data_IF_766493136213
#
_entry.id   IF_766493136213
#
_cell.length_a   1.000
_cell.length_b   1.000
_cell.length_c   1.000
_cell.angle_alpha   90.00
_cell.angle_beta   90.00
_cell.angle_gamma   90.00
#
_symmetry.space_group_name_H-M   'P 1'
#
loop_
_entity.id
_entity.type
_entity.pdbx_description
1 polymer ?
#
# COMPACT_ATOMS: atom_id res chain seq x y z
N UNK A 1 -28.37 -18.49 -33.16
CA UNK A 1 -29.62 -17.93 -33.10
C UNK A 1 -30.43 -18.23 -32.17
N UNK A 2 -30.74 -17.49 -31.52
CA UNK A 2 -30.63 -16.04 -30.88
C UNK A 2 -29.54 -15.45 -30.31
N UNK A 3 -28.64 -14.35 -30.79
CA UNK A 3 -28.19 -13.53 -29.54
C UNK A 3 -28.79 -12.34 -28.99
N UNK A 4 -28.49 -11.71 -28.47
CA UNK A 4 -28.92 -10.62 -27.41
C UNK A 4 -28.26 -9.61 -27.43
N UNK A 5 -27.82 -8.79 -27.83
CA UNK A 5 -27.22 -7.23 -27.88
C UNK A 5 -28.33 -6.26 -27.00
N UNK A 6 -27.49 -5.60 -26.18
CA UNK A 6 -28.22 -4.46 -25.88
C UNK A 6 -26.91 -3.64 -24.75
N UNK A 7 -26.97 -1.99 -26.40
CA UNK A 7 -26.31 -1.30 -25.98
C UNK A 7 -26.05 -0.27 -24.77
N UNK A 8 -24.19 -0.16 -24.53
CA UNK A 8 -24.41 0.74 -23.87
C UNK A 8 -24.95 2.43 -23.64
N UNK A 9 -25.57 3.38 -22.53
CA UNK A 9 -26.33 4.49 -22.71
C UNK A 9 -25.09 5.69 -21.95
N UNK A 10 -24.63 6.46 -23.19
CA UNK A 10 -24.15 7.69 -23.49
C UNK A 10 -25.32 8.73 -23.08
N UNK A 11 -25.31 9.38 -22.10
CA UNK A 11 -26.01 10.71 -21.99
C UNK A 11 -25.24 12.01 -22.12
N UNK A 12 -25.22 12.89 -23.00
CA UNK A 12 -25.20 13.98 -23.88
C UNK A 12 -25.68 14.92 -23.50
N UNK A 13 -25.57 15.77 -22.67
CA UNK A 13 -25.63 17.51 -22.27
C UNK A 13 -27.06 18.03 -23.13
N UNK A 14 -27.82 18.98 -22.15
CA UNK A 14 -28.98 19.84 -22.81
C UNK A 14 -28.23 21.23 -21.57
N UNK A 15 -28.18 21.91 -22.69
CA UNK A 15 -27.80 23.28 -22.62
C UNK A 15 -28.79 24.16 -21.74
N UNK A 16 -28.40 25.04 -21.12
CA UNK A 16 -29.77 26.13 -21.00
C UNK A 16 -29.02 27.71 -20.32
N UNK A 17 -28.52 28.66 -21.39
CA UNK A 17 -28.04 29.79 -21.29
C UNK A 17 -29.38 30.58 -20.98
N UNK A 18 -29.41 31.81 -19.83
CA UNK A 18 -30.32 32.46 -20.14
C UNK A 18 -28.74 34.09 -19.56
N UNK A 19 -29.25 35.13 -19.98
CA UNK A 19 -27.78 36.39 -19.58
C UNK A 19 -28.55 37.03 -17.90
N UNK A 20 -26.82 37.63 -18.01
CA UNK A 20 -26.52 38.93 -17.93
C UNK A 20 -25.77 39.03 -16.19
N UNK A 21 -25.04 39.82 -16.23
CA UNK A 21 -23.73 39.97 -15.74
C UNK A 21 -23.69 40.18 -14.12
N UNK A 22 -23.15 40.04 -13.50
CA UNK A 22 -23.44 40.27 -11.68
C UNK A 22 -21.63 39.88 -11.68
N UNK A 23 -21.17 41.31 -11.31
CA UNK A 23 -20.16 41.64 -10.15
C UNK A 23 -19.25 40.36 -9.68
N UNK A 24 -17.88 40.47 -10.30
CA UNK A 24 -16.86 39.99 -9.38
C UNK A 24 -16.50 40.88 -8.54
N UNK A 25 -16.85 40.25 -7.15
CA UNK A 25 -16.47 41.35 -6.36
C UNK A 25 -14.89 40.50 -5.77
N UNK A 26 -13.88 41.44 -6.11
CA UNK A 26 -12.82 40.84 -5.61
C UNK A 26 -12.62 40.87 -3.88
N UNK A 27 -11.85 39.72 -3.89
CA UNK A 27 -12.19 39.38 -2.25
C UNK A 27 -10.28 40.19 -1.94
N UNK A 28 -10.51 41.17 -1.38
CA UNK A 28 -9.29 41.61 -1.17
C UNK A 28 -8.64 41.11 -0.08
N UNK A 29 -7.94 40.12 0.34
CA UNK A 29 -6.48 39.13 1.10
C UNK A 29 -6.23 40.39 1.89
N UNK A 30 -6.21 39.92 3.37
CA UNK A 30 -5.11 40.87 4.07
C UNK A 30 -3.54 40.58 3.69
N UNK A 31 -2.77 41.83 3.64
CA UNK A 31 -1.24 41.21 3.47
C UNK A 31 -0.63 41.41 5.02
N UNK A 32 -0.09 40.21 5.03
CA UNK A 32 0.44 40.26 6.49
C UNK A 32 1.98 40.70 6.46
N UNK A 33 2.37 41.68 7.17
CA UNK A 33 4.02 41.81 6.68
C UNK A 33 4.72 40.63 8.07
N UNK A 34 6.04 40.16 7.10
CA UNK A 34 6.50 39.26 7.72
C UNK A 34 7.46 40.10 8.98
N UNK A 35 6.89 39.61 10.77
CA UNK A 35 7.99 40.06 11.66
C UNK A 35 9.30 39.59 12.01
N UNK A 36 10.10 40.39 11.34
CA UNK A 36 11.09 39.77 11.63
C UNK A 36 11.84 39.32 13.18
N UNK A 37 11.98 37.95 13.12
CA UNK A 37 12.41 37.15 14.61
C UNK A 37 13.84 36.88 14.51
N UNK A 38 14.76 37.63 15.50
CA UNK A 38 16.09 37.70 15.70
C UNK A 38 16.47 36.16 15.83
N UNK A 39 17.63 35.88 15.16
CA UNK A 39 18.06 34.10 15.48
C UNK A 39 19.05 34.63 16.56
N UNK A 40 18.38 33.65 18.14
CA UNK A 40 18.53 33.38 19.18
C UNK A 40 20.06 32.58 18.86
N UNK A 41 20.93 32.55 19.72
CA UNK A 41 22.17 31.92 19.34
C UNK A 41 22.41 30.45 19.56
N UNK A 42 22.89 29.39 18.60
CA UNK A 42 23.29 28.46 18.69
C UNK A 42 24.03 27.45 19.85
N UNK A 43 22.77 26.63 20.82
CA UNK A 43 23.82 25.71 21.71
C UNK A 43 25.25 24.61 21.10
N UNK A 44 26.26 25.12 21.27
CA UNK A 44 27.30 24.07 21.26
C UNK A 44 26.93 22.83 21.86
N UNK A 45 26.71 22.16 21.36
CA UNK A 45 26.69 20.58 22.38
C UNK A 45 27.17 19.69 21.56
N UNK A 46 29.01 19.29 21.67
CA UNK A 46 29.26 18.14 21.51
C UNK A 46 29.24 16.99 22.35
N UNK A 47 28.08 16.35 21.97
CA UNK A 47 27.69 14.78 22.00
C UNK A 47 28.91 13.70 21.04
N UNK A 48 29.52 12.92 21.96
CA UNK A 48 29.69 11.69 20.91
C UNK A 48 29.01 11.03 21.58
N UNK A 49 27.86 10.27 20.60
CA UNK A 49 27.05 9.66 20.24
C UNK A 49 28.00 8.20 20.27
N UNK A 50 27.73 7.04 21.25
CA UNK A 50 28.18 5.95 21.00
C UNK A 50 27.48 4.93 19.86
N UNK A 51 28.11 4.17 19.10
CA UNK A 51 27.27 3.75 17.81
C UNK A 51 25.51 3.36 17.98
N UNK A 52 24.76 4.38 17.58
CA UNK A 52 23.28 3.52 17.46
C UNK A 52 23.37 2.85 16.34
N UNK A 53 23.27 1.11 17.02
CA UNK A 53 22.55 0.25 15.94
C UNK A 53 21.47 0.99 15.03
N UNK A 54 21.71 1.01 13.95
CA UNK A 54 20.58 1.98 12.98
C UNK A 54 19.63 1.09 13.19
N UNK A 55 18.49 1.27 13.65
CA UNK A 55 16.95 1.28 13.69
C UNK A 55 16.42 0.57 12.27
N UNK A 56 17.14 1.88 11.38
CA UNK A 56 16.54 1.43 9.97
C UNK A 56 17.32 2.86 9.06
N UNK A 57 18.32 2.02 7.70
CA UNK A 57 18.50 3.75 7.37
C UNK A 57 18.34 3.50 5.88
N UNK A 58 17.31 4.22 5.20
CA UNK A 58 16.79 4.58 3.56
C UNK A 58 17.61 4.09 2.34
N UNK A 59 18.06 3.44 2.23
CA UNK A 59 18.97 3.35 0.62
C UNK A 59 20.21 3.22 0.87
N UNK A 60 20.60 2.48 2.17
CA UNK A 60 22.10 1.79 2.47
C UNK A 60 21.47 0.03 2.20
N UNK A 61 21.55 -0.54 1.28
CA UNK A 61 21.46 -1.53 0.58
C UNK A 61 22.67 -3.07 1.12
N UNK A 62 22.23 -3.29 2.70
CA UNK A 62 23.45 -4.17 2.85
C UNK A 62 23.10 -5.20 3.46
N UNK A 63 21.43 -5.37 3.46
CA UNK A 63 20.47 -6.79 3.95
C UNK A 63 20.30 -8.16 3.14
N UNK A 64 20.88 -9.24 3.03
CA UNK A 64 20.38 -9.82 2.18
C UNK A 64 19.69 -10.95 2.64
N UNK A 65 18.08 -11.08 2.04
CA UNK A 65 17.46 -12.35 2.80
C UNK A 65 16.60 -12.71 1.13
N UNK A 66 15.82 -13.72 1.15
CA UNK A 66 14.98 -14.25 0.68
C UNK A 66 15.59 -13.73 -0.82
N UNK A 67 16.68 -14.14 -1.37
CA UNK A 67 17.01 -13.27 -2.44
C UNK A 67 16.83 -12.00 -2.66
N UNK A 68 16.53 -10.77 -1.75
CA UNK A 68 16.75 -9.95 -1.84
C UNK A 68 17.54 -8.80 -1.10
N UNK A 69 17.94 -7.77 -2.29
CA UNK A 69 18.97 -6.92 -1.15
C UNK A 69 17.53 -6.03 -0.45
N UNK A 70 18.01 -5.30 0.76
CA UNK A 70 16.86 -4.50 1.73
C UNK A 70 17.98 -3.32 2.36
N UNK A 71 17.69 -2.57 2.38
CA UNK A 71 18.18 -1.36 3.07
C UNK A 71 18.47 -1.83 4.55
N UNK A 72 19.16 -1.00 5.44
CA UNK A 72 19.52 -1.72 6.73
C UNK A 72 18.40 -1.42 7.52
N UNK A 73 18.08 -2.42 8.70
CA UNK A 73 16.74 -2.35 9.13
C UNK A 73 15.55 -2.95 9.04
N UNK A 74 15.70 -3.55 7.54
CA UNK A 74 14.51 -4.07 6.92
C UNK A 74 14.89 -5.75 7.02
N UNK A 75 13.90 -6.30 7.46
CA UNK A 75 13.51 -7.83 7.31
C UNK A 75 12.79 -8.46 6.05
N UNK A 76 12.85 -9.27 5.49
CA UNK A 76 11.80 -10.15 4.72
C UNK A 76 11.44 -11.42 5.30
N UNK A 77 10.02 -11.45 5.09
CA UNK A 77 9.50 -12.94 4.82
C UNK A 77 8.78 -13.86 3.87
N UNK A 78 9.03 -14.89 3.51
CA UNK A 78 8.43 -15.51 2.46
C UNK A 78 7.05 -16.08 2.87
N UNK A 79 6.00 -15.54 2.66
CA UNK A 79 4.48 -16.28 2.88
C UNK A 79 3.93 -17.20 2.17
N UNK A 80 4.09 -17.51 1.50
CA UNK A 80 4.21 -18.02 0.05
C UNK A 80 4.34 -18.41 -1.15
N UNK A 81 4.60 -19.50 -1.68
CA UNK A 81 5.27 -20.55 -2.72
C UNK A 81 4.59 -20.82 -4.25
N UNK A 82 4.32 -20.61 -5.35
CA UNK A 82 3.62 -21.02 -6.17
C UNK A 82 4.30 -22.70 -6.34
N UNK A 83 2.90 -23.19 -6.24
CA UNK A 83 2.98 -24.68 -6.60
C UNK A 83 3.22 -25.24 -5.19
N UNK A 84 2.78 -24.39 -4.00
CA UNK A 84 3.35 -25.11 -2.81
C UNK A 84 2.43 -25.04 -1.59
N UNK A 85 1.90 -25.54 -0.54
CA UNK A 85 0.93 -25.62 0.22
C UNK A 85 1.33 -23.99 1.30
N UNK A 86 0.56 -22.99 1.60
CA UNK A 86 1.01 -22.07 2.46
C UNK A 86 1.08 -23.02 3.96
N UNK A 87 2.18 -22.36 4.41
CA UNK A 87 2.80 -22.79 6.06
C UNK A 87 1.82 -21.70 6.69
N UNK A 88 1.54 -22.17 7.95
CA UNK A 88 0.73 -21.60 9.25
C UNK A 88 1.93 -21.26 9.95
N UNK A 89 2.03 -20.48 10.78
CA UNK A 89 2.81 -20.39 11.76
C UNK A 89 2.20 -20.75 13.38
N UNK A 90 1.17 -21.31 13.17
CA UNK A 90 0.04 -21.50 14.16
C UNK A 90 -0.98 -22.82 13.72
N UNK A 91 -1.04 -23.97 14.02
CA UNK A 91 -2.22 -24.49 14.14
C UNK A 91 -3.80 -23.78 13.38
N UNK A 92 -4.05 -24.15 12.20
CA UNK A 92 -5.12 -24.07 11.53
C UNK A 92 -6.72 -24.68 11.73
N UNK A 93 -6.17 -25.83 12.84
CA UNK A 93 -7.92 -26.14 12.94
C UNK A 93 -6.98 -27.52 14.41
N UNK A 94 -8.75 -27.88 14.71
CA UNK A 94 -7.85 -28.82 16.18
C UNK A 94 -7.33 -29.84 15.77
N UNK A 95 -7.20 -30.42 14.18
CA UNK A 95 -6.08 -31.80 13.92
C UNK A 95 -4.58 -31.23 14.42
N UNK A 96 -4.29 -30.01 14.35
CA UNK A 96 -3.00 -29.28 14.39
C UNK A 96 -2.62 -29.14 12.99
N UNK A 97 -3.56 -29.11 11.94
CA UNK A 97 -2.57 -28.73 10.83
C UNK A 97 -2.25 -27.44 10.54
N UNK A 98 -0.84 -27.28 10.17
CA UNK A 98 0.24 -26.39 10.24
C UNK A 98 0.12 -26.02 8.57
N UNK A 99 -0.53 -26.23 7.50
CA UNK A 99 -0.56 -26.06 5.93
C UNK A 99 -1.90 -26.11 5.65
N UNK A 100 -1.92 -25.09 4.21
CA UNK A 100 -3.16 -25.40 3.67
C UNK A 100 -3.18 -26.55 2.69
N UNK A 101 -4.39 -26.96 2.71
CA UNK A 101 -4.57 -28.29 2.02
C UNK A 101 -4.65 -27.50 0.47
N UNK A 102 -4.81 -27.20 -0.17
CA UNK A 102 -4.77 -26.52 -1.67
C UNK A 102 -3.36 -25.83 -1.75
N UNK A 103 -2.62 -25.98 -2.63
CA UNK A 103 -1.20 -25.08 -3.12
C UNK A 103 -1.05 -23.65 -3.63
N UNK A 104 -0.50 -23.14 -3.42
CA UNK A 104 -0.59 -21.52 -3.84
C UNK A 104 -0.34 -21.36 -5.10
N UNK A 105 -1.28 -20.62 -5.68
CA UNK A 105 -1.25 -20.42 -7.05
C UNK A 105 -0.45 -20.12 -8.02
N UNK A 106 -0.37 -20.29 -9.40
CA UNK A 106 0.81 -20.16 -10.29
C UNK A 106 1.02 -18.97 -10.16
N UNK A 107 2.47 -18.39 -11.13
CA UNK A 107 2.39 -16.83 -11.54
C UNK A 107 1.60 -15.85 -10.32
N UNK A 108 2.08 -15.63 -9.19
CA UNK A 108 1.12 -14.27 -8.78
C UNK A 108 1.60 -13.46 -8.96
N UNK A 109 0.65 -12.21 -9.66
CA UNK A 109 0.97 -11.15 -9.89
C UNK A 109 -0.35 -10.06 -8.88
N UNK A 110 0.49 -8.99 -8.59
CA UNK A 110 -0.33 -8.02 -8.15
C UNK A 110 -1.05 -8.26 -6.66
N UNK A 111 -1.43 -7.63 -5.96
CA UNK A 111 -2.55 -8.33 -4.99
C UNK A 111 -3.15 -6.80 -4.31
N UNK A 112 -3.90 -6.85 -3.23
CA UNK A 112 -4.09 -6.33 -2.46
C UNK A 112 -4.50 -7.31 -0.71
N UNK A 113 -4.19 -6.24 0.26
CA UNK A 113 -4.51 -6.21 1.61
C UNK A 113 -5.54 -5.90 1.86
N UNK A 114 -6.05 -6.38 2.92
CA UNK A 114 -7.57 -6.13 3.62
C UNK A 114 -7.60 -6.52 5.14
N UNK A 115 -7.94 -5.64 5.98
CA UNK A 115 -7.92 -6.07 7.31
C UNK A 115 -8.90 -7.48 7.41
N UNK A 116 -8.59 -8.48 8.01
CA UNK A 116 -9.78 -9.07 8.30
C UNK A 116 -10.54 -9.12 9.65
N UNK A 117 -12.08 -8.79 9.57
CA UNK A 117 -12.73 -8.47 10.43
C UNK A 117 -12.73 -9.63 12.04
N UNK A 118 -12.16 -10.89 11.40
CA UNK A 118 -12.94 -12.06 12.40
C UNK A 118 -11.51 -11.88 12.83
N UNK A 119 -10.15 -11.06 13.09
CA UNK A 119 -9.24 -11.91 13.01
C UNK A 119 -8.47 -10.17 13.87
N UNK A 120 -8.26 -9.72 15.06
CA UNK A 120 -7.94 -8.11 15.31
C UNK A 120 -6.48 -8.29 15.18
N UNK A 121 -6.20 -7.22 13.96
CA UNK A 121 -4.46 -7.66 13.96
C UNK A 121 -4.27 -8.18 12.74
N UNK A 122 -5.02 -9.21 12.26
CA UNK A 122 -4.96 -9.83 11.30
C UNK A 122 -5.06 -9.30 9.73
N UNK A 123 -4.69 -9.96 8.41
CA UNK A 123 -4.97 -8.82 7.26
C UNK A 123 -5.36 -10.43 6.53
N UNK A 124 -5.98 -9.99 5.33
CA UNK A 124 -6.11 -11.24 4.32
C UNK A 124 -5.72 -10.54 3.19
N UNK A 125 -4.91 -11.21 2.96
CA UNK A 125 -3.85 -11.11 1.11
C UNK A 125 -4.34 -11.98 0.27
N UNK A 126 -5.29 -10.88 -1.07
CA UNK A 126 -5.48 -11.75 -1.72
C UNK A 126 -4.60 -11.27 -3.39
N UNK A 127 -4.00 -12.40 -4.22
CA UNK A 127 -2.90 -11.96 -5.35
C UNK A 127 -4.15 -12.44 -6.52
N UNK A 128 -3.64 -12.05 -7.70
CA UNK A 128 -3.94 -12.77 -8.81
C UNK A 128 -3.34 -13.71 -9.38
N UNK A 129 -3.83 -14.62 -10.17
CA UNK A 129 -3.00 -15.84 -10.76
C UNK A 129 -3.29 -15.45 -12.14
N UNK A 130 -2.16 -15.45 -13.05
CA UNK A 130 -1.99 -14.96 -14.50
C UNK A 130 -2.03 -16.52 -15.30
N UNK A 131 -2.16 -17.78 -14.76
CA UNK A 131 -2.76 -18.55 -15.58
C UNK A 131 -3.99 -18.62 -15.63
N UNK A 132 -4.36 -19.43 -16.73
CA UNK A 132 -6.13 -19.83 -16.94
C UNK A 132 -6.14 -21.74 -16.65
N UNK A 133 -5.17 -22.16 -16.10
CA UNK A 133 -5.57 -23.41 -15.69
C UNK A 133 -5.97 -22.99 -14.15
N UNK A 134 -7.73 -23.45 -13.87
CA UNK A 134 -8.13 -23.53 -13.29
C UNK A 134 -7.78 -24.32 -11.54
N UNK A 135 -6.97 -23.67 -10.43
CA UNK A 135 -6.27 -24.56 -9.35
C UNK A 135 -7.03 -25.67 -9.21
N UNK A 136 -5.70 -26.72 -9.03
CA UNK A 136 -5.74 -27.99 -9.38
C UNK A 136 -5.75 -28.36 -7.22
#
# INVERSE_FOLDING_TARGET
YPTTSTTAATTTTTTNNNNAPSSVRETVFPTFSPTSMQPTATPTTTTTSAPTTVTFDPGELTVRQNGLLLSTGLTSRLLATSGRPVVYDTPSDANGQQQSRQVFHSLPDMGACFVDPRNPGGWIYVSNSEVRTAGR
#
